data_IF_801408290293
#
_entry.id   IF_801408290293
#
_cell.length_a   1.000
_cell.length_b   1.000
_cell.length_c   1.000
_cell.angle_alpha   90.00
_cell.angle_beta   90.00
_cell.angle_gamma   90.00
#
_symmetry.space_group_name_H-M   'P 1'
#
loop_
_entity.id
_entity.type
_entity.pdbx_description
1 polymer ?
#
# COMPACT_ATOMS: atom_id res chain seq x y z
N UNK A 1 -23.56 -22.72 24.60
CA UNK A 1 -22.21 -23.70 24.34
C UNK A 1 -21.40 -23.54 22.92
N UNK A 2 -19.96 -22.93 23.15
CA UNK A 2 -18.82 -22.94 22.45
C UNK A 2 -19.22 -24.08 21.31
N UNK A 3 -19.37 -23.83 20.13
CA UNK A 3 -19.15 -24.86 19.55
C UNK A 3 -17.93 -24.87 18.61
N UNK A 4 -16.81 -25.71 19.13
CA UNK A 4 -15.70 -25.49 18.54
C UNK A 4 -15.60 -25.36 16.78
N UNK A 5 -15.55 -24.19 16.76
CA UNK A 5 -14.93 -23.51 15.42
C UNK A 5 -13.67 -24.33 14.59
N UNK A 6 -14.01 -25.47 13.48
CA UNK A 6 -12.92 -25.69 13.06
C UNK A 6 -11.52 -25.19 12.69
N UNK A 7 -10.57 -25.19 12.45
CA UNK A 7 -9.27 -24.43 11.87
C UNK A 7 -9.30 -23.76 10.14
N UNK A 8 -10.37 -24.56 9.68
CA UNK A 8 -10.32 -24.73 8.54
C UNK A 8 -12.01 -23.86 8.06
N UNK A 9 -12.38 -23.96 9.26
CA UNK A 9 -13.88 -22.68 8.72
C UNK A 9 -13.67 -21.29 8.30
N UNK A 10 -14.30 -20.52 7.38
CA UNK A 10 -14.33 -19.57 6.61
C UNK A 10 -13.12 -19.33 5.51
N UNK A 11 -12.43 -20.51 5.42
CA UNK A 11 -10.90 -20.31 4.46
C UNK A 11 -11.43 -20.65 2.77
N UNK A 12 -10.60 -20.27 1.76
CA UNK A 12 -10.41 -20.56 0.58
C UNK A 12 -9.58 -21.03 0.11
N UNK A 13 -9.05 -21.87 -0.65
CA UNK A 13 -7.68 -21.34 -1.20
C UNK A 13 -7.57 -20.78 -2.48
N UNK A 14 -8.94 -20.78 -3.18
CA UNK A 14 -9.30 -19.83 -4.46
C UNK A 14 -9.25 -18.67 -4.15
N UNK A 15 -9.81 -18.23 -2.71
CA UNK A 15 -9.63 -16.52 -2.63
C UNK A 15 -8.33 -16.77 -2.00
N UNK A 16 -7.01 -16.87 -1.01
CA UNK A 16 -5.95 -17.09 -0.60
C UNK A 16 -5.54 -16.78 -2.10
N UNK A 17 -5.50 -17.54 -3.02
CA UNK A 17 -4.62 -17.38 -4.66
C UNK A 17 -5.04 -15.95 -5.12
N UNK A 18 -6.66 -15.35 -5.41
CA UNK A 18 -6.90 -14.26 -5.78
C UNK A 18 -6.43 -13.03 -4.75
N UNK A 19 -6.27 -13.35 -3.69
CA UNK A 19 -5.43 -11.79 -2.73
C UNK A 19 -4.23 -11.70 -3.10
N UNK A 20 -3.10 -12.98 -3.30
CA UNK A 20 -2.28 -12.98 -3.47
C UNK A 20 -1.90 -12.45 -4.71
N UNK A 21 -2.82 -12.77 -5.99
CA UNK A 21 -2.77 -11.99 -7.16
C UNK A 21 -3.27 -10.40 -7.33
N UNK A 22 -4.52 -10.15 -6.34
CA UNK A 22 -4.67 -9.00 -6.09
C UNK A 22 -3.54 -7.96 -5.53
N UNK A 23 -3.06 -8.56 -4.74
CA UNK A 23 -1.30 -7.73 -3.68
C UNK A 23 -0.49 -8.11 -4.71
N UNK A 24 0.07 -8.66 -5.96
CA UNK A 24 0.95 -8.24 -6.22
C UNK A 24 0.58 -8.09 -7.69
N UNK A 25 -0.66 -7.70 -8.39
CA UNK A 25 -0.87 -6.48 -9.21
C UNK A 25 -0.97 -5.19 -8.77
N UNK A 26 -1.72 -4.63 -7.35
CA UNK A 26 -1.41 -3.67 -6.47
C UNK A 26 0.12 -3.09 -5.94
N UNK A 27 1.21 -4.04 -5.88
CA UNK A 27 2.63 -4.18 -5.32
C UNK A 27 3.19 -3.28 -6.90
N UNK A 28 2.62 -4.63 -7.68
CA UNK A 28 3.60 -3.66 -9.27
C UNK A 28 2.88 -2.37 -9.55
N UNK A 29 1.84 -2.13 -9.63
CA UNK A 29 1.22 -0.77 -9.80
C UNK A 29 1.54 0.30 -9.34
N UNK A 30 1.91 0.26 -7.64
CA UNK A 30 2.23 1.15 -6.85
C UNK A 30 3.97 1.10 -7.12
N UNK A 31 4.57 -0.06 -7.60
CA UNK A 31 6.27 0.25 -7.88
C UNK A 31 6.58 0.98 -8.98
N UNK A 32 6.12 0.60 -9.97
CA UNK A 32 5.72 1.36 -10.70
C UNK A 32 5.36 2.93 -10.89
N UNK A 33 3.89 2.96 -10.29
CA UNK A 33 3.83 4.31 -10.24
C UNK A 33 4.50 5.63 -9.56
N UNK A 34 5.73 4.69 -8.55
CA UNK A 34 6.39 5.39 -7.66
C UNK A 34 7.58 5.70 -8.51
N UNK A 35 7.54 5.42 -9.23
CA UNK A 35 9.29 5.13 -9.89
C UNK A 35 8.35 6.29 -11.77
N UNK A 36 7.46 6.32 -11.87
CA UNK A 36 6.47 6.76 -13.03
C UNK A 36 6.25 8.48 -12.53
N UNK A 37 5.76 8.56 -11.22
CA UNK A 37 5.49 10.09 -10.90
C UNK A 37 6.65 10.68 -10.92
N UNK A 38 7.70 10.56 -10.15
CA UNK A 38 8.91 11.45 -10.47
C UNK A 38 9.65 11.55 -11.64
N UNK A 39 9.40 10.41 -12.55
CA UNK A 39 10.19 10.75 -13.97
C UNK A 39 9.12 11.35 -14.66
N UNK A 40 7.64 11.35 -15.00
CA UNK A 40 6.74 12.23 -15.51
C UNK A 40 6.45 13.35 -15.41
N UNK A 41 6.00 13.43 -13.98
CA UNK A 41 5.58 14.57 -13.45
C UNK A 41 6.58 15.81 -12.82
N UNK A 42 7.77 15.66 -12.39
CA UNK A 42 8.74 16.12 -11.94
C UNK A 42 10.15 16.27 -12.70
N UNK A 43 10.18 15.16 -13.67
CA UNK A 43 11.06 15.24 -14.68
C UNK A 43 12.65 15.30 -14.41
N UNK A 44 12.47 14.13 -13.33
CA UNK A 44 13.55 13.50 -12.83
C UNK A 44 14.21 12.67 -14.02
N UNK A 45 15.35 12.82 -14.25
CA UNK A 45 16.09 11.94 -15.67
C UNK A 45 16.17 10.67 -14.52
N UNK A 46 15.81 9.67 -15.35
CA UNK A 46 15.92 8.01 -14.82
C UNK A 46 17.18 7.53 -14.42
N UNK A 47 18.21 7.99 -14.69
CA UNK A 47 19.41 7.63 -14.09
C UNK A 47 19.64 7.66 -12.75
N UNK A 48 18.84 9.53 -12.17
CA UNK A 48 19.05 9.87 -10.87
C UNK A 48 18.21 8.80 -9.75
N UNK A 49 16.90 7.88 -10.68
CA UNK A 49 15.98 7.17 -9.91
C UNK A 49 16.20 5.67 -9.66
N UNK A 50 17.17 5.13 -10.95
CA UNK A 50 17.77 3.97 -10.67
C UNK A 50 19.05 3.68 -10.81
N UNK A 51 19.09 2.67 -9.70
CA UNK A 51 20.60 2.30 -9.30
C UNK A 51 20.85 3.39 -8.40
N UNK A 52 20.37 4.34 -7.82
CA UNK A 52 20.52 5.04 -6.04
C UNK A 52 20.15 5.01 -5.30
N UNK A 53 20.24 4.32 -4.18
CA UNK A 53 19.73 4.24 -3.13
C UNK A 53 18.97 5.06 -2.39
N UNK A 54 18.79 6.28 -2.30
CA UNK A 54 18.10 7.14 -1.92
C UNK A 54 18.02 8.37 -3.12
N UNK A 55 17.05 8.66 -4.00
CA UNK A 55 17.03 9.62 -4.76
C UNK A 55 16.82 10.91 -4.83
N UNK A 56 17.41 11.95 -5.20
CA UNK A 56 17.90 13.18 -4.58
C UNK A 56 16.28 13.96 -4.39
N UNK A 57 15.23 13.75 -5.19
CA UNK A 57 14.03 14.04 -5.20
C UNK A 57 13.49 13.90 -3.73
N UNK A 58 14.00 12.96 -3.14
CA UNK A 58 13.23 12.86 -1.19
C UNK A 58 13.88 13.88 -0.77
N UNK A 59 14.69 14.44 -1.16
CA UNK A 59 15.96 15.21 -0.55
C UNK A 59 15.31 16.97 -0.63
N UNK A 60 14.65 16.80 -1.18
CA UNK A 60 13.75 18.55 -1.80
C UNK A 60 13.01 18.80 -0.53
N UNK A 61 13.15 19.98 0.06
CA UNK A 61 12.43 20.80 1.24
C UNK A 61 11.11 21.02 0.74
N UNK A 62 10.24 20.69 -0.83
CA UNK A 62 9.19 21.26 -0.99
C UNK A 62 8.11 20.42 -0.77
N UNK A 63 6.70 20.30 -1.13
CA UNK A 63 5.52 19.64 -1.15
C UNK A 63 6.10 19.38 -2.78
N UNK A 64 5.72 18.13 -2.54
CA UNK A 64 6.04 17.71 -4.60
C UNK A 64 4.81 16.46 -5.18
N UNK A 65 4.53 16.58 -6.32
CA UNK A 65 3.71 15.53 -6.86
C UNK A 65 3.76 14.29 -5.99
N UNK A 66 5.04 13.82 -6.01
CA UNK A 66 5.25 12.60 -5.24
C UNK A 66 4.44 12.17 -3.85
N UNK A 67 4.30 13.61 -3.20
CA UNK A 67 3.79 13.40 -2.05
C UNK A 67 2.42 12.91 -1.63
N UNK A 68 1.88 13.90 -2.95
CA UNK A 68 0.25 13.70 -2.95
C UNK A 68 -0.35 12.26 -3.69
N UNK A 69 1.10 11.34 -4.26
CA UNK A 69 1.04 10.02 -4.85
C UNK A 69 1.06 8.94 -3.39
N UNK A 70 1.79 9.88 -2.86
CA UNK A 70 2.15 8.59 -1.20
C UNK A 70 0.94 9.20 -0.70
N UNK A 71 0.27 10.00 -0.21
CA UNK A 71 -0.94 10.40 0.60
C UNK A 71 -1.72 9.75 0.19
N UNK A 72 -2.19 9.40 -1.52
CA UNK A 72 -2.88 8.61 -2.16
C UNK A 72 -3.02 7.14 -2.27
N UNK A 73 -1.51 6.67 -1.57
CA UNK A 73 -1.29 5.60 -1.23
C UNK A 73 -1.98 4.83 -0.24
N UNK A 74 -1.37 6.04 1.00
CA UNK A 74 -2.17 5.69 2.22
C UNK A 74 -3.93 5.50 2.31
N UNK A 75 -4.38 6.57 1.41
CA UNK A 75 -5.89 6.49 1.50
C UNK A 75 -6.62 5.18 1.28
N UNK A 76 -5.46 4.51 -0.42
CA UNK A 76 -6.22 3.36 -0.92
C UNK A 76 -5.94 2.69 0.25
N UNK A 77 -5.15 2.76 0.64
CA UNK A 77 -4.39 1.56 2.32
C UNK A 77 -5.63 1.54 3.33
N UNK A 78 -6.19 2.79 3.71
CA UNK A 78 -7.41 2.94 4.52
C UNK A 78 -8.70 2.25 3.71
N UNK A 79 -8.69 1.92 2.75
CA UNK A 79 -9.84 2.13 2.23
C UNK A 79 -10.22 0.26 2.55
N UNK A 80 -8.69 -0.45 1.51
CA UNK A 80 -8.40 -1.78 1.82
C UNK A 80 -8.85 -2.46 3.29
N UNK A 81 -8.53 -1.17 4.20
CA UNK A 81 -8.34 -1.71 6.31
C UNK A 81 -10.16 -1.65 6.04
N UNK A 82 -10.76 -0.75 6.05
CA UNK A 82 -12.32 -0.36 6.25
C UNK A 82 -13.03 -1.42 5.29
N UNK A 83 -12.75 -2.18 4.03
CA UNK A 83 -12.85 -3.02 3.40
C UNK A 83 -12.66 -4.23 3.92
N UNK A 84 -11.77 -4.53 4.77
CA UNK A 84 -11.57 -6.01 5.47
C UNK A 84 -12.83 -6.07 6.25
N UNK A 85 -12.89 -5.31 7.25
CA UNK A 85 -13.72 -4.89 8.29
C UNK A 85 -15.59 -5.27 7.78
N UNK A 86 -15.38 -4.58 6.56
CA UNK A 86 -16.95 -5.09 5.85
C UNK A 86 -17.03 -6.25 5.62
N UNK A 87 -16.02 -6.98 4.91
CA UNK A 87 -15.73 -8.27 4.34
C UNK A 87 -15.85 -9.40 5.49
N UNK A 88 -15.17 -8.80 7.22
CA UNK A 88 -15.52 -9.67 8.17
C UNK A 88 -16.83 -9.82 8.67
N UNK A 89 -17.88 -8.93 8.03
CA UNK A 89 -19.06 -8.79 9.24
C UNK A 89 -20.17 -9.66 7.60
N UNK A 90 -19.71 -9.68 6.37
CA UNK A 90 -20.62 -9.57 5.08
C UNK A 90 -20.06 -11.08 4.38
N UNK A 91 -18.96 -11.27 4.63
CA UNK A 91 -18.44 -12.69 3.27
C UNK A 91 -18.79 -13.73 4.41
N UNK A 92 -18.91 -15.02 2.98
CA UNK A 92 -18.78 -16.31 3.08
C UNK A 92 -17.70 -17.20 3.66
N UNK A 93 -16.32 -16.38 3.50
CA UNK A 93 -15.09 -16.77 3.80
C UNK A 93 -14.58 -15.70 5.05
N UNK A 94 -14.92 -15.10 5.94
CA UNK A 94 -14.73 -14.24 6.24
C UNK A 94 -12.69 -13.72 6.64
N UNK A 95 -12.72 -14.94 7.34
CA UNK A 95 -10.90 -15.21 7.91
C UNK A 95 -10.16 -15.06 6.43
N UNK A 96 -10.06 -15.16 5.11
CA UNK A 96 -9.55 -15.29 4.10
C UNK A 96 -9.76 -13.64 3.39
N UNK A 97 -11.19 -13.30 3.54
CA UNK A 97 -11.43 -12.26 2.68
C UNK A 97 -10.95 -10.91 3.90
N UNK A 98 -11.05 -11.35 5.31
CA UNK A 98 -10.78 -10.02 5.95
C UNK A 98 -9.30 -10.14 5.84
N UNK A 99 -8.00 -11.15 6.00
CA UNK A 99 -7.18 -11.24 5.88
C UNK A 99 -5.75 -10.54 4.81
N UNK A 100 -6.64 -11.22 3.73
CA UNK A 100 -6.25 -10.38 2.31
C UNK A 100 -6.13 -8.66 1.90
N UNK A 101 -7.25 -8.34 2.42
CA UNK A 101 -7.18 -7.05 1.96
C UNK A 101 -6.90 -6.04 3.56
N UNK A 102 -7.06 -6.62 4.98
CA UNK A 102 -6.13 -5.95 5.70
C UNK A 102 -4.63 -5.80 5.71
N UNK A 103 -3.89 -7.29 5.17
CA UNK A 103 -2.68 -6.87 5.17
C UNK A 103 -2.62 -6.06 4.07
N UNK A 104 -2.70 -6.22 2.46
CA UNK A 104 -2.70 -5.37 1.48
C UNK A 104 -2.86 -3.70 2.47
N UNK A 105 -3.82 -3.33 2.35
CA UNK A 105 -3.60 -2.20 3.18
C UNK A 105 -3.03 -1.99 4.28
N UNK A 106 -2.85 -2.42 5.29
CA UNK A 106 -1.63 -2.29 6.08
C UNK A 106 -0.13 -2.38 6.01
N UNK A 107 0.16 -2.79 4.63
CA UNK A 107 1.53 -2.63 3.56
C UNK A 107 1.71 -1.48 2.88
N UNK A 108 0.33 -0.93 2.44
CA UNK A 108 0.31 0.33 1.40
C UNK A 108 0.35 1.35 2.79
N UNK A 109 0.01 1.59 3.58
CA UNK A 109 -0.38 2.74 4.84
C UNK A 109 1.02 2.49 5.03
N UNK A 110 2.01 1.39 5.90
CA UNK A 110 3.03 1.34 6.30
C UNK A 110 3.91 1.94 4.93
N UNK A 111 4.03 1.61 4.06
CA UNK A 111 5.31 2.37 3.10
C UNK A 111 4.88 3.25 2.59
N UNK A 112 3.53 4.10 2.82
CA UNK A 112 3.09 5.62 2.22
C UNK A 112 3.07 6.52 3.47
N UNK A 113 3.23 5.96 4.03
CA UNK A 113 3.08 6.66 5.90
C UNK A 113 4.67 6.81 6.12
N UNK A 114 6.11 5.65 5.90
CA UNK A 114 6.73 5.96 6.23
C UNK A 114 7.73 6.76 5.02
N UNK A 115 7.12 6.54 3.83
CA UNK A 115 7.94 7.52 3.44
C UNK A 115 7.40 9.48 3.09
N UNK A 116 5.95 9.75 3.26
CA UNK A 116 5.27 11.01 3.79
C UNK A 116 6.68 11.70 5.24
N UNK A 117 6.58 10.56 6.25
CA UNK A 117 6.79 10.96 7.63
C UNK A 117 8.29 11.65 7.00
N UNK A 118 9.28 10.58 6.50
CA UNK A 118 10.61 11.01 6.08
C UNK A 118 10.40 11.93 5.14
N UNK A 119 9.94 12.61 4.21
CA UNK A 119 9.57 13.72 3.64
C UNK A 119 8.90 14.93 4.46
N UNK A 120 7.57 14.75 5.21
CA UNK A 120 7.66 15.63 6.31
C UNK A 120 8.09 16.46 7.34
N UNK A 121 9.44 15.35 7.80
CA UNK A 121 10.08 15.46 8.42
C UNK A 121 11.49 16.43 7.96
N UNK A 122 11.67 16.42 6.57
CA UNK A 122 12.50 16.91 6.01
C UNK A 122 12.10 18.58 5.52
N UNK A 123 11.15 18.80 5.38
CA UNK A 123 10.17 19.86 5.07
C UNK A 123 9.87 20.45 5.99
N UNK A 124 9.39 19.99 7.01
CA UNK A 124 9.68 20.62 8.69
C UNK A 124 11.15 21.47 9.62
N UNK A 125 12.07 20.62 9.21
CA UNK A 125 13.58 20.84 9.99
C UNK A 125 14.20 21.67 8.91
N UNK A 126 13.56 22.27 8.10
CA UNK A 126 14.87 23.19 7.05
C UNK A 126 14.64 24.80 7.43
#
# INVERSE_FOLDING_TARGET
MDVPVGRAAGVSGGRERLWGVVGGLVGVLVGVGGLLVPWLLVGTPLSDLVGVPYPPIFTRPTVTVLDYYFLGLVGLGLIFLEGAIVALRRSKYPRTDGTGPALLGTVLCALGGVVLFMRLWIVVHR
#
